data_IF_041497151984
#
_entry.id   IF_041497151984
#
_cell.length_a   1.000
_cell.length_b   1.000
_cell.length_c   1.000
_cell.angle_alpha   90.00
_cell.angle_beta   90.00
_cell.angle_gamma   90.00
#
_symmetry.space_group_name_H-M   'P 1'
#
loop_
_entity.id
_entity.type
_entity.pdbx_description
1 polymer ?
#
# COMPACT_ATOMS: atom_id res chain seq x y z
N UNK A 1 -49.06 44.28 15.35
CA UNK A 1 -48.48 43.27 16.13
C UNK A 1 -48.18 42.08 16.07
N UNK A 2 -47.07 41.47 15.95
CA UNK A 2 -46.13 40.81 15.55
C UNK A 2 -46.58 39.22 15.48
N UNK A 3 -46.02 38.56 14.53
CA UNK A 3 -46.07 37.47 13.90
C UNK A 3 -45.04 36.16 14.91
N UNK A 4 -45.51 34.98 15.30
CA UNK A 4 -44.51 34.20 16.28
C UNK A 4 -43.90 33.69 15.20
N UNK A 5 -42.19 33.65 15.78
CA UNK A 5 -41.19 33.37 14.86
C UNK A 5 -40.52 31.66 15.09
N UNK A 6 -40.81 31.45 13.87
CA UNK A 6 -40.23 30.20 13.55
C UNK A 6 -38.43 29.88 14.33
N UNK A 7 -38.20 29.91 14.92
CA UNK A 7 -37.02 29.09 15.59
C UNK A 7 -36.18 28.24 14.76
N UNK A 8 -35.60 28.20 13.24
CA UNK A 8 -34.80 27.55 12.71
C UNK A 8 -33.90 27.27 13.36
N UNK A 9 -34.10 25.87 14.09
CA UNK A 9 -32.83 25.30 14.48
C UNK A 9 -32.09 24.78 13.36
N UNK A 10 -30.52 25.70 13.21
CA UNK A 10 -29.63 25.29 12.43
C UNK A 10 -29.01 24.08 13.28
N UNK A 11 -28.44 23.09 12.45
CA UNK A 11 -27.72 21.69 12.67
C UNK A 11 -26.66 22.39 12.80
N UNK A 12 -26.51 21.69 14.65
CA UNK A 12 -25.05 21.62 15.31
C UNK A 12 -24.01 21.28 14.20
N UNK A 13 -23.17 22.42 13.27
CA UNK A 13 -22.21 22.10 13.09
C UNK A 13 -21.34 20.47 13.73
N UNK A 14 -21.42 19.61 13.21
CA UNK A 14 -20.20 18.77 13.71
C UNK A 14 -19.20 18.82 14.06
N UNK A 15 -18.98 18.64 14.90
CA UNK A 15 -17.51 18.38 15.76
C UNK A 15 -16.81 18.32 15.37
N UNK A 16 -15.65 18.99 14.70
CA UNK A 16 -14.76 18.15 13.85
C UNK A 16 -14.66 16.54 13.91
N UNK A 17 -14.57 15.76 13.36
CA UNK A 17 -14.57 14.20 13.49
C UNK A 17 -12.73 14.22 13.65
N UNK A 18 -12.54 14.00 15.15
CA UNK A 18 -11.72 13.13 15.63
C UNK A 18 -10.84 12.13 14.55
N UNK A 19 -9.93 12.39 13.44
CA UNK A 19 -9.65 12.16 12.67
C UNK A 19 -8.98 9.94 13.30
N UNK A 20 -10.45 9.35 12.97
CA UNK A 20 -10.09 7.75 13.32
C UNK A 20 -8.58 7.34 13.19
N UNK A 21 -8.09 7.18 13.97
CA UNK A 21 -6.57 6.93 14.61
C UNK A 21 -6.50 5.16 13.53
N UNK A 22 -6.31 5.44 12.22
CA UNK A 22 -6.16 4.14 11.25
C UNK A 22 -5.48 2.97 11.61
N UNK A 23 -4.52 3.25 12.76
CA UNK A 23 -3.23 2.44 12.56
C UNK A 23 -3.77 1.57 14.05
N UNK A 24 -4.40 1.89 15.04
CA UNK A 24 -5.16 1.40 15.96
C UNK A 24 -5.97 0.10 15.51
N UNK A 25 -6.55 0.02 14.54
CA UNK A 25 -7.55 -0.78 13.97
C UNK A 25 -6.11 -1.75 13.22
N UNK A 26 -5.94 -2.42 13.60
CA UNK A 26 -4.38 -3.27 12.70
C UNK A 26 -5.30 -3.93 12.08
N UNK A 27 -6.64 -4.97 11.76
CA UNK A 27 -7.37 -5.47 10.81
C UNK A 27 -7.77 -4.71 9.97
N UNK A 28 -8.10 -3.46 10.06
CA UNK A 28 -8.39 -2.06 8.84
C UNK A 28 -6.85 -2.03 8.11
N UNK A 29 -5.85 -1.69 8.91
CA UNK A 29 -4.38 -1.29 8.78
C UNK A 29 -4.02 -2.14 7.87
N UNK A 30 -3.74 -3.51 8.60
CA UNK A 30 -3.59 -4.67 7.39
C UNK A 30 -3.98 -5.27 6.07
N UNK A 31 -5.47 -4.17 5.78
CA UNK A 31 -6.45 -4.58 4.97
C UNK A 31 -5.59 -3.88 4.00
N UNK A 32 -5.47 -2.35 4.22
CA UNK A 32 -5.13 -1.37 3.72
C UNK A 32 -4.00 -1.56 3.36
N UNK A 33 -2.44 -1.61 3.70
CA UNK A 33 -1.28 -1.73 3.64
C UNK A 33 -1.34 -3.11 2.58
N UNK A 34 -1.80 -4.16 2.65
CA UNK A 34 -1.63 -5.30 1.75
C UNK A 34 -2.45 -4.67 0.45
N UNK A 35 -3.64 -4.19 0.57
CA UNK A 35 -4.19 -3.50 -0.96
C UNK A 35 -3.49 -2.62 -1.53
N UNK A 36 -2.57 -1.65 -1.25
CA UNK A 36 -1.92 -0.64 -1.57
C UNK A 36 -0.52 -1.23 -2.38
N UNK A 37 0.44 -2.36 -1.25
CA UNK A 37 1.06 -3.96 -2.17
C UNK A 37 0.26 -4.18 -3.32
N UNK A 38 -0.63 -5.00 -3.24
CA UNK A 38 -1.08 -5.26 -4.37
C UNK A 38 -1.41 -4.85 -5.47
N UNK A 39 -1.80 -3.04 -5.24
CA UNK A 39 -1.62 -2.30 -6.55
C UNK A 39 0.06 -2.35 -7.31
N UNK A 40 1.18 -2.30 -6.53
CA UNK A 40 2.15 -2.00 -7.08
C UNK A 40 2.03 -3.87 -7.68
N UNK A 41 1.89 -4.83 -7.16
CA UNK A 41 2.26 -5.88 -7.81
C UNK A 41 1.65 -6.13 -8.89
N UNK A 42 0.18 -5.41 -9.08
CA UNK A 42 -0.27 -5.35 -9.90
C UNK A 42 0.21 -5.11 -11.41
N UNK A 43 0.87 -3.70 -11.41
CA UNK A 43 1.34 -3.00 -12.29
C UNK A 43 2.29 -3.45 -12.65
N UNK A 44 3.70 -4.19 -11.84
CA UNK A 44 4.79 -4.50 -12.13
C UNK A 44 4.39 -5.92 -13.35
N UNK A 45 3.00 -6.64 -13.03
CA UNK A 45 3.04 -8.12 -13.29
C UNK A 45 2.29 -7.59 -14.95
N UNK A 46 2.12 -6.26 -14.77
CA UNK A 46 1.58 -5.41 -16.39
C UNK A 46 2.48 -4.62 -17.14
N UNK A 47 3.77 -4.88 -16.43
CA UNK A 47 4.83 -3.80 -16.54
C UNK A 47 4.75 -2.58 -16.93
N UNK A 48 3.69 -1.91 -16.07
CA UNK A 48 3.14 -0.75 -15.75
C UNK A 48 3.55 0.28 -15.08
N UNK A 49 5.74 0.24 -15.29
CA UNK A 49 6.46 1.09 -14.54
C UNK A 49 6.31 2.24 -14.00
N UNK A 50 5.47 3.14 -14.46
CA UNK A 50 5.23 4.71 -14.18
C UNK A 50 4.32 4.33 -13.72
N UNK A 51 3.13 3.48 -13.52
CA UNK A 51 2.30 3.54 -12.43
C UNK A 51 2.59 2.83 -11.03
N UNK A 52 3.25 2.21 -11.27
CA UNK A 52 4.25 1.80 -9.85
C UNK A 52 4.96 2.44 -9.25
N UNK A 53 5.71 3.37 -9.92
CA UNK A 53 6.28 4.71 -9.33
C UNK A 53 5.25 5.93 -8.80
N UNK A 54 4.48 6.20 -9.37
CA UNK A 54 3.02 7.03 -9.60
C UNK A 54 2.82 6.58 -8.17
N UNK A 55 2.30 5.59 -8.07
CA UNK A 55 1.68 4.98 -6.63
C UNK A 55 2.55 4.84 -5.56
N UNK A 56 3.80 4.41 -5.60
CA UNK A 56 4.99 4.89 -4.71
C UNK A 56 4.86 6.13 -4.26
N UNK A 57 4.73 7.20 -5.36
CA UNK A 57 5.32 8.96 -4.76
C UNK A 57 3.76 8.98 -4.02
N UNK A 58 3.16 9.04 -4.29
CA UNK A 58 1.89 9.22 -3.85
C UNK A 58 1.40 8.51 -2.33
N UNK A 59 2.23 7.43 -1.66
CA UNK A 59 2.14 6.89 -0.61
C UNK A 59 3.58 7.31 -0.03
N UNK A 60 4.41 7.98 -0.38
CA UNK A 60 5.47 8.55 0.50
C UNK A 60 6.61 8.62 -0.85
N UNK A 61 6.58 10.38 -0.50
CA UNK A 61 7.56 11.55 -0.81
C UNK A 61 9.11 10.51 -0.67
N UNK A 62 9.45 10.17 0.24
CA UNK A 62 10.56 8.88 0.34
C UNK A 62 10.97 7.78 -0.65
N UNK A 63 9.92 7.20 -1.18
CA UNK A 63 10.25 6.69 -2.34
C UNK A 63 11.11 7.28 -3.57
N UNK A 64 12.29 6.55 -3.85
CA UNK A 64 13.11 6.87 -4.98
C UNK A 64 13.22 5.74 -6.08
N UNK A 65 12.16 5.35 -6.41
CA UNK A 65 11.56 3.97 -6.95
C UNK A 65 11.24 4.74 -8.67
N UNK A 66 11.74 4.73 -9.31
CA UNK A 66 11.59 5.16 -10.89
C UNK A 66 11.31 4.05 -12.04
N UNK A 67 10.66 4.16 -12.82
CA UNK A 67 10.21 3.34 -13.81
C UNK A 67 11.66 2.78 -14.33
N UNK A 68 12.39 3.40 -14.72
CA UNK A 68 13.76 2.76 -15.24
C UNK A 68 14.16 1.61 -13.87
N UNK A 69 14.21 1.96 -12.99
CA UNK A 69 14.86 0.93 -11.80
C UNK A 69 14.32 0.30 -11.51
N UNK A 70 12.78 0.07 -11.80
CA UNK A 70 11.64 -1.26 -11.78
C UNK A 70 12.19 -2.36 -12.76
N UNK A 71 12.56 -1.34 -14.27
CA UNK A 71 12.85 -2.40 -15.69
C UNK A 71 13.83 -2.90 -15.42
N UNK A 72 15.50 -2.54 -15.02
CA UNK A 72 16.23 -3.29 -14.57
C UNK A 72 16.00 -3.88 -13.96
N UNK A 73 15.45 -3.76 -11.99
CA UNK A 73 15.52 -4.96 -11.06
C UNK A 73 14.82 -5.60 -11.56
N UNK A 74 13.84 -5.74 -12.49
CA UNK A 74 13.01 -6.88 -13.10
C UNK A 74 13.40 -7.64 -14.01
N UNK A 75 14.32 -6.92 -14.76
CA UNK A 75 15.41 -7.52 -16.25
C UNK A 75 15.41 -8.77 -15.64
N UNK A 76 16.34 -9.41 -14.48
CA UNK A 76 16.51 -10.78 -14.75
C UNK A 76 15.30 -11.88 -14.29
N UNK A 77 14.07 -11.39 -13.76
CA UNK A 77 13.15 -11.92 -13.74
C UNK A 77 12.31 -12.39 -14.86
N UNK A 78 12.17 -11.40 -15.90
CA UNK A 78 11.58 -11.47 -17.09
C UNK A 78 12.32 -12.23 -17.96
N UNK A 79 13.67 -12.32 -17.50
CA UNK A 79 14.79 -13.44 -18.67
C UNK A 79 14.20 -14.70 -18.25
N UNK A 80 13.69 -15.34 -17.35
CA UNK A 80 13.82 -16.41 -16.41
C UNK A 80 12.14 -16.92 -16.85
N UNK A 81 11.06 -15.96 -16.16
CA UNK A 81 9.82 -15.94 -16.35
C UNK A 81 9.28 -15.37 -17.16
N UNK A 82 8.23 -15.55 -17.50
CA UNK A 82 6.92 -15.42 -18.49
C UNK A 82 5.83 -14.78 -17.65
N UNK A 83 5.98 -14.55 -16.43
CA UNK A 83 4.41 -13.91 -15.68
C UNK A 83 4.93 -13.56 -14.73
N UNK A 84 4.61 -12.58 -13.48
CA UNK A 84 3.98 -12.42 -12.21
C UNK A 84 2.67 -12.83 -11.94
N UNK A 85 2.20 -13.85 -11.36
CA UNK A 85 0.65 -14.73 -11.22
C UNK A 85 0.27 -13.49 -10.47
N UNK A 86 -0.99 -13.01 -11.00
CA UNK A 86 -2.29 -12.64 -10.44
C UNK A 86 -3.62 -13.20 -9.67
N UNK A 87 -3.14 -14.19 -9.97
CA UNK A 87 -4.42 -15.15 -9.09
C UNK A 87 -4.65 -14.99 -7.87
N UNK A 88 -5.96 -15.46 -7.15
CA UNK A 88 -5.95 -15.82 -5.70
C UNK A 88 -5.09 -16.22 -5.08
N UNK A 89 -3.78 -17.44 -5.54
CA UNK A 89 -3.25 -17.79 -4.78
C UNK A 89 -1.86 -16.97 -4.22
N UNK A 90 -1.96 -15.80 -5.88
CA UNK A 90 -0.74 -14.40 -5.27
C UNK A 90 -1.13 -13.79 -4.51
N UNK A 91 -2.75 -13.39 -4.43
CA UNK A 91 -3.24 -12.43 -3.43
C UNK A 91 -2.89 -13.02 -1.92
N UNK A 92 -3.00 -14.31 -1.82
CA UNK A 92 -3.34 -15.18 -0.68
C UNK A 92 -2.39 -14.21 0.48
N UNK A 93 -3.08 -14.99 1.57
CA UNK A 93 -1.80 -15.04 3.23
C UNK A 93 -0.78 -15.42 3.31
N UNK A 94 -0.71 -16.45 2.53
CA UNK A 94 0.60 -17.16 2.38
C UNK A 94 1.84 -16.39 1.57
N UNK A 95 1.32 -15.27 1.03
CA UNK A 95 2.75 -14.67 -0.40
C UNK A 95 2.84 -13.38 0.53
N UNK A 96 2.52 -13.41 1.94
CA UNK A 96 2.77 -11.96 2.81
C UNK A 96 3.46 -12.73 3.79
N UNK A 97 4.31 -11.82 4.36
CA UNK A 97 4.92 -12.29 5.66
C UNK A 97 4.63 -10.32 6.51
N UNK A 98 4.06 -10.25 7.38
CA UNK A 98 4.32 -8.65 7.85
C UNK A 98 4.70 -8.91 9.21
N UNK A 99 6.30 -8.05 9.52
CA UNK A 99 6.62 -8.13 10.98
C UNK A 99 5.95 -6.67 11.56
N UNK A 100 5.48 -6.60 12.78
CA UNK A 100 5.14 -5.43 13.54
C UNK A 100 6.07 -5.16 14.88
N UNK A 101 6.59 -3.79 14.65
CA UNK A 101 7.21 -2.89 15.15
C UNK A 101 6.22 -1.91 16.12
N UNK A 102 6.56 -1.51 17.46
CA UNK A 102 5.94 0.04 17.68
C UNK A 102 5.90 1.06 16.75
N UNK A 103 7.27 1.08 16.13
CA UNK A 103 6.98 2.40 14.98
C UNK A 103 6.36 1.69 13.58
N UNK A 104 7.31 1.17 13.42
CA UNK A 104 6.99 0.49 11.87
C UNK A 104 6.35 -0.94 11.74
N UNK A 105 6.02 -0.84 10.56
CA UNK A 105 5.62 -2.19 9.93
C UNK A 105 6.42 -2.87 8.45
N UNK A 106 7.36 -4.52 9.02
CA UNK A 106 8.09 -4.70 7.56
C UNK A 106 7.22 -5.59 6.92
N UNK A 107 7.48 -5.14 5.55
CA UNK A 107 6.35 -6.36 4.69
C UNK A 107 7.19 -6.63 3.38
N UNK A 108 6.93 -8.19 3.72
CA UNK A 108 7.87 -8.69 2.66
C UNK A 108 6.25 -10.06 1.81
N UNK A 109 6.35 -8.73 0.63
CA UNK A 109 5.37 -9.32 -0.44
C UNK A 109 6.14 -10.46 -1.44
N UNK A 110 5.73 -11.62 -1.57
CA UNK A 110 6.36 -12.72 -2.50
C UNK A 110 5.95 -12.18 -4.12
N UNK A 111 6.79 -12.21 -5.22
CA UNK A 111 6.20 -12.14 -6.50
C UNK A 111 6.05 -13.54 -7.06
N UNK A 112 4.93 -14.03 -7.20
CA UNK A 112 4.86 -15.52 -7.66
C UNK A 112 4.99 -15.57 -8.74
N UNK A 113 6.05 -16.76 -9.51
CA UNK A 113 6.71 -16.95 -11.31
C UNK A 113 5.86 -18.42 -10.93
N UNK A 114 5.51 -18.36 -12.42
CA UNK A 114 4.70 -19.41 -12.77
C UNK A 114 5.32 -20.76 -12.54
N UNK A 115 6.20 -21.08 -12.08
CA UNK A 115 6.92 -22.25 -11.39
C UNK A 115 6.79 -22.40 -9.63
N UNK A 116 6.79 -21.64 -9.13
CA UNK A 116 6.24 -21.31 -7.61
C UNK A 116 7.19 -21.11 -7.23
N UNK A 117 8.32 -20.70 -7.53
CA UNK A 117 9.91 -20.98 -7.05
C UNK A 117 9.76 -19.90 -5.79
N UNK A 118 8.93 -18.81 -6.08
CA UNK A 118 8.69 -18.32 -4.72
C UNK A 118 9.96 -17.27 -4.22
N UNK A 119 10.79 -17.04 -4.99
CA UNK A 119 12.22 -16.51 -4.52
C UNK A 119 12.19 -14.89 -4.72
N UNK A 120 11.81 -14.30 -5.70
CA UNK A 120 11.41 -12.83 -5.64
C UNK A 120 10.63 -11.84 -4.83
N UNK A 121 11.09 -11.41 -4.34
CA UNK A 121 10.18 -10.38 -3.25
C UNK A 121 9.94 -8.67 -3.26
N UNK A 122 8.98 -8.01 -2.60
CA UNK A 122 8.90 -6.81 -2.44
C UNK A 122 9.01 -6.60 -0.96
N UNK A 123 10.31 -5.90 -0.34
CA UNK A 123 10.05 -5.34 0.82
C UNK A 123 9.76 -4.03 0.89
N UNK A 124 8.83 -3.70 1.68
CA UNK A 124 8.17 -2.75 2.39
C UNK A 124 8.89 -2.08 3.83
N UNK A 125 8.84 -0.68 4.03
CA UNK A 125 8.46 -0.58 5.35
C UNK A 125 7.29 0.36 5.16
N UNK A 126 6.24 0.51 6.58
CA UNK A 126 5.29 1.08 6.79
C UNK A 126 5.56 1.93 7.98
N UNK A 127 5.71 3.64 7.90
CA UNK A 127 5.46 4.48 9.03
C UNK A 127 4.11 4.30 9.80
N UNK A 128 3.86 4.25 11.04
CA UNK A 128 2.59 4.47 11.97
C UNK A 128 2.66 5.77 11.99
N UNK A 129 3.33 6.36 12.53
CA UNK A 129 3.10 7.63 12.76
C UNK A 129 2.93 8.69 11.62
N UNK A 130 3.86 8.50 10.34
CA UNK A 130 3.18 9.29 9.12
C UNK A 130 1.77 8.72 8.90
N UNK A 131 1.38 7.14 9.07
CA UNK A 131 0.23 6.92 8.45
C UNK A 131 -0.70 7.27 9.05
N UNK A 132 -0.99 7.53 10.55
CA UNK A 132 -1.88 8.34 11.47
C UNK A 132 -2.02 9.44 11.01
N UNK A 133 -0.99 10.55 10.91
CA UNK A 133 -0.70 11.99 10.40
C UNK A 133 -1.95 11.96 9.28
N UNK A 134 -1.19 11.06 7.94
CA UNK A 134 -1.82 11.00 6.84
C UNK A 134 -3.25 10.80 6.49
N UNK A 135 -3.88 9.76 7.86
CA UNK A 135 -5.39 9.17 7.54
C UNK A 135 -4.63 7.74 6.54
N UNK A 136 -3.99 7.37 5.85
CA UNK A 136 -3.61 6.81 4.51
C UNK A 136 -2.63 6.00 5.03
N UNK A 137 -1.99 5.07 4.02
CA UNK A 137 -0.88 3.82 4.55
C UNK A 137 0.26 4.99 3.41
N UNK A 138 1.07 5.42 4.45
CA UNK A 138 2.69 5.52 4.35
C UNK A 138 3.28 4.64 4.12
N UNK A 139 3.91 3.68 2.73
CA UNK A 139 5.03 2.67 2.88
C UNK A 139 5.92 3.25 1.66
N UNK A 140 7.38 2.71 1.93
CA UNK A 140 8.50 2.71 1.50
C UNK A 140 9.10 1.23 0.85
N UNK A 141 9.01 1.67 -0.56
CA UNK A 141 9.61 0.14 -1.31
C UNK A 141 11.23 0.21 -0.79
N UNK A 142 12.03 -0.55 -0.14
CA UNK A 142 13.09 -0.96 0.47
C UNK A 142 13.89 -1.49 -0.71
N UNK A 143 13.47 -2.77 -1.27
CA UNK A 143 13.91 -3.47 -2.05
C UNK A 143 13.04 -4.55 -3.14
N UNK A 144 13.62 -5.00 -4.09
CA UNK A 144 12.83 -5.95 -5.25
C UNK A 144 13.93 -6.61 -5.85
N UNK A 145 14.08 -7.78 -5.42
CA UNK A 145 14.83 -8.73 -6.26
C UNK A 145 14.63 -10.30 -5.30
N UNK A 146 15.74 -11.47 -5.80
CA UNK A 146 15.70 -12.80 -5.57
C UNK A 146 16.43 -12.57 -4.14
#
# INVERSE_FOLDING_TARGET
LQAPGEVVEMPVEREEDEAVDITKDERGFTTMVRNAVWKIVRFLAFKQYERAEEALSEASDTNDWTAERFAEALAPYWAEYGAIQIGPNARSGAQVQVERRDADWLLTQILLDPDEHRSWHLRFRVDLDASREAGATVLTLQSLGD
#
